data_IF_241150699757
#
_entry.id   IF_241150699757
#
_cell.length_a   1.000
_cell.length_b   1.000
_cell.length_c   1.000
_cell.angle_alpha   90.00
_cell.angle_beta   90.00
_cell.angle_gamma   90.00
#
_symmetry.space_group_name_H-M   'P 1'
#
loop_
_entity.id
_entity.type
_entity.pdbx_description
1 polymer ?
#
# COMPACT_ATOMS: atom_id res chain seq x y z
N UNK A 1 11.89 -0.04 9.82
CA UNK A 1 11.01 -0.69 10.51
C UNK A 1 9.88 -0.49 9.74
N UNK A 2 9.39 0.97 9.98
CA UNK A 2 8.03 1.49 9.09
C UNK A 2 7.48 0.91 8.44
N UNK A 3 8.09 0.75 6.83
CA UNK A 3 8.03 -0.45 5.81
C UNK A 3 7.38 -1.97 6.07
N UNK A 4 7.98 -2.32 7.46
CA UNK A 4 7.36 -3.93 7.57
C UNK A 4 6.23 -3.79 8.11
N UNK A 5 6.08 -2.65 9.33
CA UNK A 5 5.15 -2.02 9.74
C UNK A 5 3.66 -2.21 9.01
N UNK A 6 4.04 -1.11 7.88
CA UNK A 6 3.06 -0.95 6.64
C UNK A 6 2.69 -2.54 6.10
N UNK A 7 3.45 -2.97 6.01
CA UNK A 7 3.16 -4.40 5.36
C UNK A 7 2.28 -5.21 5.95
N UNK A 8 2.85 -5.30 7.20
CA UNK A 8 2.28 -6.24 7.77
C UNK A 8 0.21 -5.68 8.63
N UNK A 9 0.49 -4.66 8.38
CA UNK A 9 -0.90 -3.65 8.36
C UNK A 9 -2.04 -4.10 6.84
N UNK A 10 -1.24 -4.32 5.65
CA UNK A 10 -1.77 -4.84 4.63
C UNK A 10 -1.74 -5.96 4.56
N UNK A 11 -1.30 -6.97 5.19
CA UNK A 11 -1.30 -7.99 4.95
C UNK A 11 -2.52 -8.95 6.05
N UNK A 12 -2.46 -7.61 7.03
CA UNK A 12 -3.83 -8.24 8.24
C UNK A 12 -5.28 -8.15 7.37
N UNK A 13 -5.42 -7.13 6.75
CA UNK A 13 -6.38 -6.85 5.54
C UNK A 13 -6.60 -7.74 4.27
N UNK A 14 -5.52 -8.61 4.46
CA UNK A 14 -5.70 -9.10 3.04
C UNK A 14 -6.66 -9.59 2.31
N UNK A 15 -7.25 -9.43 1.56
CA UNK A 15 -8.86 -9.93 1.29
C UNK A 15 -8.37 -10.71 -0.48
N UNK A 16 -8.32 -12.45 -0.40
CA UNK A 16 -7.76 -13.21 -1.17
C UNK A 16 -8.76 -13.11 -2.45
N UNK A 17 -10.11 -13.23 -2.05
CA UNK A 17 -11.20 -13.35 -3.28
C UNK A 17 -11.22 -12.15 -4.39
N UNK A 18 -10.76 -10.73 -3.49
CA UNK A 18 -11.05 -9.26 -4.14
C UNK A 18 -9.83 -9.13 -4.58
N UNK A 19 -8.80 -9.83 -4.26
CA UNK A 19 -6.99 -9.98 -4.76
C UNK A 19 -6.83 -10.64 -6.25
N UNK A 20 -8.16 -11.95 -5.93
CA UNK A 20 -7.83 -12.34 -7.48
C UNK A 20 -9.01 -11.95 -8.32
N UNK A 21 -10.16 -10.78 -8.18
CA UNK A 21 -10.95 -10.34 -9.19
C UNK A 21 -10.01 -8.83 -9.42
N UNK A 22 -9.09 -8.23 -8.87
CA UNK A 22 -8.34 -6.96 -9.24
C UNK A 22 -7.20 -7.44 -10.01
N UNK A 23 -6.63 -8.38 -9.62
CA UNK A 23 -5.58 -9.38 -10.35
C UNK A 23 -6.33 -9.37 -11.97
N UNK A 24 -7.92 -10.24 -11.71
CA UNK A 24 -8.21 -10.79 -13.30
C UNK A 24 -8.11 -9.56 -13.70
N UNK A 25 -8.68 -7.87 -13.40
CA UNK A 25 -9.30 -6.86 -13.96
C UNK A 25 -7.54 -6.05 -14.32
N UNK A 26 -6.50 -6.28 -13.85
CA UNK A 26 -5.46 -5.72 -14.48
C UNK A 26 -4.54 -7.12 -15.04
N UNK A 27 -4.96 -7.69 -15.16
CA UNK A 27 -4.53 -8.66 -16.47
C UNK A 27 -3.25 -9.66 -15.76
N UNK A 28 -3.50 -9.74 -14.71
CA UNK A 28 -2.62 -10.57 -13.71
C UNK A 28 -1.26 -10.39 -13.42
N UNK A 29 -0.92 -8.86 -14.22
CA UNK A 29 0.05 -8.31 -14.50
C UNK A 29 0.63 -7.91 -12.95
N UNK A 30 -0.29 -7.76 -12.12
CA UNK A 30 0.21 -7.20 -10.57
C UNK A 30 -0.13 -8.14 -9.51
N UNK A 31 0.20 -8.15 -8.14
CA UNK A 31 -0.21 -8.88 -7.18
C UNK A 31 -0.95 -7.77 -6.58
N UNK A 32 -1.96 -8.17 -5.92
CA UNK A 32 -3.27 -7.31 -4.97
C UNK A 32 -3.16 -7.98 -3.51
N UNK A 33 -3.71 -7.08 -2.20
CA UNK A 33 -4.03 -7.42 -1.04
C UNK A 33 -5.46 -7.61 -1.31
N UNK A 34 -5.99 -7.01 -1.80
CA UNK A 34 -7.63 -7.08 -2.77
C UNK A 34 -7.90 -5.93 -1.61
N UNK A 35 -7.78 -4.70 -1.19
CA UNK A 35 -8.13 -3.50 -0.46
C UNK A 35 -8.33 -2.82 -1.88
N UNK A 36 -10.09 -2.25 -1.45
CA UNK A 36 -10.40 -0.96 -1.94
C UNK A 36 -9.64 0.15 -1.64
N UNK A 37 -9.98 1.31 -2.56
CA UNK A 37 -9.70 2.51 -2.49
C UNK A 37 -9.60 3.02 -1.16
N UNK A 38 -11.08 2.90 -0.43
CA UNK A 38 -10.84 3.46 1.10
C UNK A 38 -10.40 2.99 2.21
N UNK A 39 -10.01 1.78 1.72
CA UNK A 39 -9.63 0.89 2.79
C UNK A 39 -8.36 1.05 3.04
N UNK A 40 -7.45 1.02 1.99
CA UNK A 40 -6.31 1.27 1.71
C UNK A 40 -5.64 2.54 2.43
N UNK A 41 -6.56 3.57 1.97
CA UNK A 41 -6.60 5.01 2.59
C UNK A 41 -6.42 4.79 3.95
N UNK A 42 -7.08 4.14 4.85
CA UNK A 42 -7.50 4.58 6.09
C UNK A 42 -5.75 3.46 6.79
N UNK A 43 -5.44 2.47 6.18
CA UNK A 43 -4.29 1.96 6.95
C UNK A 43 -3.06 3.12 6.91
N UNK A 44 -3.11 3.49 5.65
CA UNK A 44 -1.67 4.98 5.87
C UNK A 44 -2.22 6.20 6.24
N UNK A 45 -3.42 6.44 6.25
CA UNK A 45 -4.10 7.83 6.30
C UNK A 45 -3.43 8.35 7.77
N UNK A 46 -3.35 7.71 8.85
CA UNK A 46 -2.38 8.51 10.17
C UNK A 46 -1.22 8.47 9.90
N UNK A 47 -0.68 7.46 9.26
CA UNK A 47 1.01 7.82 8.70
C UNK A 47 1.31 9.33 7.63
N UNK A 48 0.01 9.64 6.76
CA UNK A 48 0.40 10.74 5.79
C UNK A 48 0.29 11.92 6.42
N UNK A 49 -0.68 11.66 7.73
CA UNK A 49 -1.13 12.90 8.66
C UNK A 49 0.19 13.35 9.61
N UNK A 50 1.01 12.09 9.93
CA UNK A 50 2.45 12.31 10.89
C UNK A 50 3.26 12.41 9.50
N UNK A 51 3.75 11.96 8.50
CA UNK A 51 4.76 12.90 7.53
C UNK A 51 4.06 14.32 6.86
N UNK A 52 3.46 14.36 6.92
CA UNK A 52 2.78 15.44 6.52
C UNK A 52 3.30 17.23 7.71
N UNK A 53 2.96 16.54 8.86
CA UNK A 53 3.44 16.70 10.00
C UNK A 53 4.94 17.20 10.50
N UNK A 54 5.81 15.96 10.12
CA UNK A 54 7.07 16.17 9.87
C UNK A 54 7.68 16.68 8.89
N UNK A 55 7.45 17.24 7.76
CA UNK A 55 8.24 18.14 6.72
C UNK A 55 8.95 17.12 6.05
N UNK A 56 9.48 16.14 6.57
CA UNK A 56 10.25 14.71 6.00
C UNK A 56 9.80 14.14 5.21
N UNK A 57 10.64 13.62 3.84
CA UNK A 57 9.72 12.35 3.04
C UNK A 57 11.04 11.50 3.06
N UNK A 58 10.64 10.25 3.50
CA UNK A 58 11.60 9.25 3.71
C UNK A 58 11.57 8.41 2.16
N UNK A 59 12.58 8.54 1.66
CA UNK A 59 12.72 8.37 0.68
C UNK A 59 13.25 6.43 0.08
N UNK A 60 13.70 6.12 0.72
CA UNK A 60 13.84 4.90 0.91
C UNK A 60 12.71 4.20 1.00
N UNK A 61 11.85 4.28 2.31
CA UNK A 61 10.91 3.84 1.89
C UNK A 61 9.59 3.66 0.74
N UNK A 62 9.54 4.96 0.31
CA UNK A 62 9.01 5.03 -0.88
C UNK A 62 9.44 4.33 -2.14
N UNK A 63 10.73 4.15 -2.13
CA UNK A 63 12.02 3.35 -3.36
C UNK A 63 11.08 1.49 -2.84
N UNK A 64 10.93 1.43 -1.77
CA UNK A 64 10.81 0.04 -1.55
C UNK A 64 9.61 -0.59 -1.47
N UNK A 65 8.58 0.78 -1.50
CA UNK A 65 7.20 0.35 -1.51
C UNK A 65 6.94 0.37 -3.27
N UNK A 66 7.62 0.97 -3.73
CA UNK A 66 7.47 1.27 -5.39
C UNK A 66 7.79 -0.41 -5.65
N UNK A 67 9.02 -0.82 -5.43
CA UNK A 67 9.72 -1.74 -5.96
C UNK A 67 8.73 -3.38 -5.49
N UNK A 68 7.93 -3.10 -4.61
CA UNK A 68 7.22 -4.02 -4.44
C UNK A 68 6.25 -4.54 -5.17
N UNK A 69 6.03 -5.53 -5.52
CA UNK A 69 4.94 -6.23 -6.24
C UNK A 69 3.69 -6.99 -5.98
N UNK A 70 3.06 -5.70 -4.84
CA UNK A 70 1.86 -5.77 -4.60
C UNK A 70 1.35 -4.13 -5.25
N UNK A 71 0.06 -3.96 -5.78
CA UNK A 71 0.16 -2.60 -6.49
C UNK A 71 -0.48 -1.35 -5.56
N UNK A 72 -1.27 -2.17 -4.20
CA UNK A 72 -1.11 -1.20 -3.52
C UNK A 72 -0.38 -0.46 -2.69
N UNK A 73 1.05 -1.02 -2.56
CA UNK A 73 2.19 -0.23 -2.24
C UNK A 73 2.60 0.42 -3.05
N UNK A 74 2.52 0.65 -4.45
CA UNK A 74 2.94 1.70 -5.65
C UNK A 74 1.95 2.42 -5.18
N UNK A 75 0.56 2.48 -5.14
CA UNK A 75 -0.69 3.39 -4.93
C UNK A 75 -0.23 4.49 -3.56
N UNK A 76 -0.05 3.67 -2.80
CA UNK A 76 0.40 4.25 -1.33
C UNK A 76 1.56 5.33 -1.82
N UNK A 77 2.50 4.93 -2.79
CA UNK A 77 3.76 6.11 -3.05
C UNK A 77 2.95 7.27 -3.55
N UNK A 78 2.29 7.03 -4.24
CA UNK A 78 1.34 8.03 -5.26
C UNK A 78 0.64 8.61 -4.14
N UNK A 79 0.28 8.34 -3.18
CA UNK A 79 -0.82 9.34 -2.33
C UNK A 79 0.47 9.87 -0.99
N UNK A 80 1.02 10.00 -1.26
CA UNK A 80 2.31 10.42 -0.25
C UNK A 80 2.47 11.54 -0.79
#
# INVERSE_FOLDING_TARGET
MFYQELKANFEEKVNSEQAQQLAGYMRNQFKFYGLDTPERRKIYHDFLLREKKKNKIDWNLLNRAWEDQYREMQYFVCDI
#
